data_IF_717106937414
#
_entry.id   IF_717106937414
#
_cell.length_a   1.000
_cell.length_b   1.000
_cell.length_c   1.000
_cell.angle_alpha   90.00
_cell.angle_beta   90.00
_cell.angle_gamma   90.00
#
_symmetry.space_group_name_H-M   'P 1'
#
loop_
_entity.id
_entity.type
_entity.pdbx_description
1 polymer ?
#
# COMPACT_ATOMS: atom_id res chain seq x y z
N UNK A 1 28.68 -11.48 10.51
CA UNK A 1 27.90 -11.93 9.40
C UNK A 1 26.76 -11.14 10.11
N UNK A 2 25.75 -10.62 9.00
CA UNK A 2 24.87 -9.77 9.08
C UNK A 2 23.55 -10.71 9.73
N UNK A 3 23.10 -10.23 10.75
CA UNK A 3 21.62 -10.51 11.42
C UNK A 3 20.71 -10.56 10.49
N UNK A 4 20.54 -9.02 9.61
CA UNK A 4 19.58 -9.08 8.57
C UNK A 4 19.41 -9.91 7.46
N UNK A 5 20.31 -10.27 7.06
CA UNK A 5 20.88 -11.05 5.69
C UNK A 5 20.22 -12.66 5.92
N UNK A 6 20.33 -12.76 7.47
CA UNK A 6 20.19 -14.57 7.99
C UNK A 6 19.04 -14.19 8.22
N UNK A 7 18.01 -13.38 8.38
CA UNK A 7 16.57 -13.13 9.49
C UNK A 7 16.01 -13.08 7.67
N UNK A 8 16.32 -12.64 6.39
CA UNK A 8 16.08 -12.41 5.23
C UNK A 8 15.71 -13.81 4.66
N UNK A 9 17.47 -14.35 4.60
CA UNK A 9 16.74 -16.30 4.04
C UNK A 9 16.05 -17.00 4.62
N UNK A 10 16.05 -16.80 6.06
CA UNK A 10 15.26 -17.69 6.66
C UNK A 10 13.51 -17.45 6.47
N UNK A 11 13.08 -16.34 6.69
CA UNK A 11 11.66 -15.75 6.06
C UNK A 11 10.83 -17.03 5.41
N UNK A 12 11.63 -17.32 4.05
CA UNK A 12 10.65 -18.04 3.13
C UNK A 12 10.66 -19.37 3.61
N UNK A 13 10.65 -20.06 4.64
CA UNK A 13 11.34 -21.13 5.12
C UNK A 13 10.22 -21.12 6.08
N UNK A 14 10.06 -20.13 7.55
CA UNK A 14 9.53 -19.84 8.44
C UNK A 14 8.51 -19.81 8.41
N UNK A 15 8.02 -18.46 7.23
CA UNK A 15 6.71 -17.80 7.50
C UNK A 15 5.37 -19.02 7.10
N UNK A 16 5.86 -19.76 5.93
CA UNK A 16 4.56 -20.93 5.48
C UNK A 16 4.38 -21.93 6.58
N UNK A 17 5.08 -22.09 7.64
CA UNK A 17 5.15 -23.26 8.93
C UNK A 17 4.55 -21.92 9.61
N UNK A 18 4.91 -20.59 10.45
CA UNK A 18 4.27 -20.07 11.73
C UNK A 18 2.67 -19.72 10.73
N UNK A 19 2.68 -19.46 9.31
CA UNK A 19 1.13 -18.87 8.58
C UNK A 19 0.42 -19.74 8.33
N UNK A 20 0.87 -21.56 8.43
CA UNK A 20 0.13 -22.77 8.20
C UNK A 20 -1.41 -22.71 8.47
N UNK A 21 -1.64 -22.13 9.94
CA UNK A 21 -3.13 -22.50 10.39
C UNK A 21 -3.44 -21.28 10.23
N UNK A 22 -3.20 -19.60 10.16
CA UNK A 22 -4.07 -18.59 9.61
C UNK A 22 -4.17 -18.95 8.05
N UNK A 23 -3.80 -19.12 7.10
CA UNK A 23 -3.64 -19.97 5.68
C UNK A 23 -4.73 -20.47 5.31
N UNK A 24 -4.97 -21.59 6.32
CA UNK A 24 -5.67 -22.65 5.95
C UNK A 24 -7.46 -22.28 7.07
N UNK A 25 -7.57 -21.46 7.90
CA UNK A 25 -8.19 -21.12 8.41
C UNK A 25 -9.21 -19.66 7.47
N UNK A 26 -8.59 -18.84 6.71
CA UNK A 26 -8.81 -17.84 6.13
C UNK A 26 -9.72 -18.60 5.32
N UNK A 27 -11.11 -18.51 4.64
CA UNK A 27 -12.21 -18.85 4.11
C UNK A 27 -12.00 -17.47 3.07
N UNK A 28 -12.21 -16.97 3.31
CA UNK A 28 -12.67 -15.60 1.54
C UNK A 28 -11.52 -15.30 1.51
N UNK A 29 -10.60 -15.56 0.18
CA UNK A 29 -9.55 -14.93 -0.22
C UNK A 29 -9.31 -13.67 -1.35
N UNK A 30 -11.00 -13.49 -1.44
CA UNK A 30 -11.19 -12.22 -2.30
C UNK A 30 -11.62 -11.02 -0.84
N UNK A 31 -10.73 -10.30 -0.61
CA UNK A 31 -10.67 -8.89 0.36
C UNK A 31 -10.01 -7.81 -0.34
N UNK A 32 -10.43 -6.69 -0.04
CA UNK A 32 -9.90 -5.55 -0.28
C UNK A 32 -9.36 -5.12 1.16
N UNK A 33 -7.83 -5.04 1.85
CA UNK A 33 -8.04 -3.97 2.82
C UNK A 33 -7.37 -2.92 2.44
N UNK A 34 -8.38 -1.59 3.36
CA UNK A 34 -7.93 -0.08 3.17
C UNK A 34 -7.46 -0.15 4.36
N UNK A 35 -6.24 0.36 4.03
CA UNK A 35 -5.13 1.48 5.44
C UNK A 35 -4.69 2.66 4.82
N UNK A 36 -4.35 3.03 6.15
CA UNK A 36 -3.50 4.40 5.67
C UNK A 36 -1.96 4.27 5.81
N UNK A 37 -1.47 3.18 6.02
CA UNK A 37 0.22 2.45 6.29
C UNK A 37 0.07 0.93 5.60
N UNK A 38 1.58 0.68 5.38
CA UNK A 38 2.29 -0.38 4.76
C UNK A 38 1.64 -2.00 5.40
N UNK A 39 0.59 -1.81 6.43
CA UNK A 39 0.33 -2.76 7.36
C UNK A 39 -0.56 -3.73 6.37
N UNK A 40 -1.64 -3.49 5.36
CA UNK A 40 -1.98 -3.92 4.88
C UNK A 40 -1.10 -4.91 3.54
N UNK A 41 -0.26 -4.38 3.37
CA UNK A 41 0.95 -5.36 2.47
C UNK A 41 1.91 -6.13 3.20
N UNK A 42 1.70 -6.13 4.56
CA UNK A 42 2.38 -7.19 5.07
C UNK A 42 1.60 -8.16 5.19
N UNK A 43 0.14 -7.51 5.43
CA UNK A 43 -1.22 -9.10 6.11
C UNK A 43 -1.27 -9.88 4.62
N UNK A 44 -1.23 -9.10 3.50
CA UNK A 44 -1.31 -10.15 2.32
C UNK A 44 0.27 -11.16 2.36
N UNK A 45 1.41 -10.71 2.49
CA UNK A 45 2.40 -11.22 2.36
C UNK A 45 2.17 -12.68 3.24
N UNK A 46 2.10 -12.20 4.39
CA UNK A 46 2.10 -13.60 6.25
C UNK A 46 1.33 -14.46 5.43
N UNK A 47 -0.29 -14.01 4.77
CA UNK A 47 -1.25 -14.66 4.20
C UNK A 47 -0.74 -15.52 2.60
N UNK A 48 0.03 -15.22 2.16
CA UNK A 48 0.34 -15.77 0.84
C UNK A 48 -0.40 -15.48 -0.10
N UNK A 49 -1.22 -13.88 -0.04
CA UNK A 49 -2.25 -13.75 -0.95
C UNK A 49 -1.18 -12.99 -2.33
N UNK A 50 -1.89 -12.73 -3.07
CA UNK A 50 -1.20 -11.13 -3.73
C UNK A 50 -2.04 -9.96 -3.59
N UNK A 51 -1.11 -8.58 -3.88
CA UNK A 51 -1.70 -7.73 -3.10
C UNK A 51 -3.22 -7.14 -3.98
N UNK A 52 -4.38 -7.27 -3.29
CA UNK A 52 -5.59 -6.80 -3.86
C UNK A 52 -5.95 -5.34 -3.43
N UNK A 53 -5.29 -4.61 -2.97
CA UNK A 53 -5.47 -3.47 -2.63
C UNK A 53 -4.65 -2.47 -2.81
N UNK A 54 -4.46 -1.03 -3.60
CA UNK A 54 -3.66 -0.22 -4.19
C UNK A 54 -2.51 0.36 -3.09
N UNK A 55 -3.66 0.46 -1.88
CA UNK A 55 -2.31 0.86 -0.57
C UNK A 55 -1.43 -0.13 0.12
N UNK A 56 -0.47 -0.35 -0.73
CA UNK A 56 0.90 -0.76 -0.35
C UNK A 56 1.69 -0.18 -0.68
N UNK A 57 2.84 -0.07 0.01
CA UNK A 57 3.80 0.68 0.11
C UNK A 57 4.22 1.99 0.16
N UNK A 58 2.84 2.86 0.63
CA UNK A 58 2.26 4.00 0.87
C UNK A 58 2.22 4.29 1.91
N UNK A 59 1.58 5.26 2.46
CA UNK A 59 0.85 5.89 3.52
C UNK A 59 -0.06 6.99 3.29
N UNK A 60 -1.18 7.46 4.28
CA UNK A 60 -1.89 8.56 3.62
C UNK A 60 -2.06 9.38 5.40
N UNK A 61 -1.61 10.15 5.46
CA UNK A 61 -2.23 10.99 6.87
C UNK A 61 -3.65 10.93 7.21
N UNK A 62 -3.58 10.89 8.14
CA UNK A 62 -5.37 10.62 9.10
C UNK A 62 -6.43 12.09 8.24
N UNK A 63 -6.07 13.48 8.36
CA UNK A 63 -7.19 13.92 7.64
C UNK A 63 -7.56 13.39 6.46
N UNK A 64 -7.08 13.15 5.54
CA UNK A 64 -7.32 12.57 3.92
C UNK A 64 -7.73 11.25 4.22
N UNK A 65 -6.83 10.55 5.02
CA UNK A 65 -7.52 8.94 5.04
C UNK A 65 -8.85 8.99 5.87
N UNK A 66 -9.40 9.87 6.31
CA UNK A 66 -10.65 10.09 6.98
C UNK A 66 -11.59 10.68 6.21
N UNK A 67 -11.34 11.46 4.83
CA UNK A 67 -11.89 12.08 4.01
C UNK A 67 -12.29 11.07 2.78
N UNK A 68 -11.18 10.37 2.64
CA UNK A 68 -11.13 8.94 1.55
C UNK A 68 -12.04 8.21 2.25
N UNK A 69 -12.18 7.71 3.55
CA UNK A 69 -13.57 6.79 3.59
C UNK A 69 -14.66 7.43 3.90
N UNK A 70 -14.84 8.86 3.87
CA UNK A 70 -16.33 9.29 3.62
C UNK A 70 -16.59 9.21 2.40
N UNK A 71 -16.05 9.10 1.37
CA UNK A 71 -16.30 8.55 -0.12
C UNK A 71 -15.45 7.84 -0.77
N UNK A 72 -15.35 6.35 -0.34
CA UNK A 72 -14.39 5.96 -1.13
C UNK A 72 -14.77 5.33 -2.32
N UNK A 73 -15.96 5.44 -2.77
CA UNK A 73 -16.10 4.84 -4.27
C UNK A 73 -15.31 6.07 -5.19
N UNK A 74 -15.27 7.23 -4.83
CA UNK A 74 -15.25 8.21 -5.64
C UNK A 74 -13.46 7.95 -5.75
N UNK A 75 -12.60 7.89 -4.54
CA UNK A 75 -11.18 8.20 -4.78
C UNK A 75 -10.90 6.60 -5.41
N UNK A 76 -11.21 5.04 -4.87
CA UNK A 76 -11.18 4.20 -5.51
C UNK A 76 -11.80 3.87 -7.10
N UNK A 77 -12.35 4.93 -7.66
CA UNK A 77 -12.87 4.43 -8.78
C UNK A 77 -12.04 4.46 -10.18
N UNK A 78 -10.83 4.56 -9.75
CA UNK A 78 -10.28 4.53 -11.02
C UNK A 78 -10.20 5.76 -12.35
N UNK A 79 -10.50 6.38 -12.35
CA UNK A 79 -11.19 7.53 -13.34
C UNK A 79 -9.96 9.02 -12.44
N UNK A 80 -9.92 8.87 -11.68
CA UNK A 80 -9.00 10.12 -10.84
C UNK A 80 -7.37 9.66 -10.91
N UNK A 81 -7.01 10.49 -11.92
CA UNK A 81 -5.13 10.54 -12.17
C UNK A 81 -4.79 10.98 -11.15
N UNK A 82 -3.23 10.33 -10.56
CA UNK A 82 -2.48 10.89 -9.48
C UNK A 82 -1.88 11.69 -10.29
N UNK A 83 -1.43 13.44 -9.42
CA UNK A 83 -0.65 14.55 -9.37
C UNK A 83 0.29 14.47 -9.04
N UNK A 84 1.11 14.30 -9.47
CA UNK A 84 2.18 13.81 -8.60
C UNK A 84 2.95 15.85 -8.21
N UNK A 85 3.22 16.21 -6.91
CA UNK A 85 3.84 17.27 -6.56
C UNK A 85 4.82 17.21 -5.62
N UNK A 86 5.61 18.29 -5.24
CA UNK A 86 6.86 18.05 -4.69
C UNK A 86 7.14 18.63 -3.48
N UNK A 87 5.77 19.16 -2.89
CA UNK A 87 5.60 20.35 -1.58
C UNK A 87 4.34 19.28 -0.92
N UNK A 88 4.66 19.10 0.08
CA UNK A 88 3.63 17.96 1.38
C UNK A 88 2.94 19.61 2.09
N UNK A 89 1.58 18.83 2.33
CA UNK A 89 0.58 19.66 3.14
C UNK A 89 1.27 19.63 4.66
N UNK A 90 1.17 18.88 4.53
CA UNK A 90 1.57 17.39 6.20
C UNK A 90 3.32 17.81 6.80
N UNK A 91 4.15 17.63 5.71
CA UNK A 91 5.79 17.24 5.72
C UNK A 91 6.11 18.66 5.35
N UNK A 92 6.67 19.54 6.63
CA UNK A 92 7.80 21.14 5.96
C UNK A 92 8.63 20.42 5.72
N UNK A 93 9.46 21.06 4.46
CA UNK A 93 10.42 20.95 3.66
C UNK A 93 10.66 19.61 3.23
N UNK A 94 9.99 18.85 2.76
CA UNK A 94 9.69 17.63 2.31
C UNK A 94 10.97 17.49 1.24
N UNK A 95 11.83 16.54 1.56
CA UNK A 95 13.22 16.21 0.64
C UNK A 95 12.83 15.63 -0.88
N UNK A 96 11.60 14.97 -0.83
CA UNK A 96 11.37 14.23 -2.73
C UNK A 96 11.93 13.18 -2.36
N UNK A 97 12.46 12.44 -0.78
CA UNK A 97 12.65 10.80 -1.49
C UNK A 97 11.69 10.28 -1.52
N UNK A 98 10.44 10.59 -1.81
CA UNK A 98 9.49 9.67 -2.66
C UNK A 98 8.57 10.02 -3.39
N UNK A 99 8.21 9.37 -4.37
CA UNK A 99 6.79 10.16 -4.84
C UNK A 99 5.84 10.52 -4.24
N UNK A 100 5.33 11.80 -4.31
CA UNK A 100 3.85 12.45 -3.38
C UNK A 100 3.17 12.85 -4.68
N UNK A 101 1.71 12.60 -4.26
CA UNK A 101 0.75 12.74 -5.45
C UNK A 101 -0.11 13.27 -4.45
N UNK A 102 -1.07 14.11 -5.55
CA UNK A 102 -2.61 14.45 -5.24
C UNK A 102 -3.46 13.17 -5.74
N UNK A 103 -4.71 12.86 -5.45
CA UNK A 103 -5.81 12.01 -5.43
C UNK A 103 -6.92 12.94 -5.31
N UNK A 104 -7.53 13.65 -6.61
CA UNK A 104 -8.39 14.77 -6.06
C UNK A 104 -7.92 15.64 -5.25
N UNK A 105 -8.49 15.76 -4.11
CA UNK A 105 -7.65 16.84 -2.60
C UNK A 105 -7.21 16.09 -1.36
N UNK A 106 -6.90 14.73 -1.85
CA UNK A 106 -6.40 14.09 -0.83
C UNK A 106 -4.68 13.66 -1.05
N UNK A 107 -3.66 13.80 -0.61
CA UNK A 107 -1.94 13.29 -0.41
C UNK A 107 -1.64 12.28 0.34
N UNK A 108 -1.43 11.56 -0.94
CA UNK A 108 -0.68 10.31 -1.02
C UNK A 108 0.94 9.81 -0.96
N UNK A 109 1.49 9.16 -0.27
CA UNK A 109 2.78 9.61 -0.08
C UNK A 109 3.50 7.84 -0.56
N UNK A 110 4.08 7.63 -1.61
CA UNK A 110 4.65 6.56 -2.03
C UNK A 110 5.72 6.12 -1.30
N UNK A 111 5.92 5.87 -0.39
CA UNK A 111 7.40 5.38 0.28
C UNK A 111 8.18 4.66 -0.24
N UNK A 112 7.87 3.42 -0.73
CA UNK A 112 8.42 2.12 -1.47
C UNK A 112 8.96 1.65 -3.02
N UNK A 113 8.16 3.41 -3.60
CA UNK A 113 8.43 3.74 -4.93
C UNK A 113 9.20 4.15 -5.51
N UNK A 114 10.02 3.52 -6.51
CA UNK A 114 11.75 4.48 -7.49
C UNK A 114 11.11 6.08 -7.71
N UNK A 115 9.63 5.56 -8.79
CA UNK A 115 9.59 7.18 -9.21
C UNK A 115 7.85 6.68 -9.21
N UNK A 116 7.89 8.05 -10.01
CA UNK A 116 6.37 8.50 -10.47
C UNK A 116 5.37 7.88 -11.51
N UNK A 117 6.39 6.69 -12.44
CA UNK A 117 5.86 5.76 -13.26
C UNK A 117 5.52 4.51 -12.51
N UNK A 118 6.30 3.87 -11.52
CA UNK A 118 6.32 2.38 -11.06
C UNK A 118 4.71 3.08 -10.40
N UNK A 119 4.33 4.10 -9.18
CA UNK A 119 3.38 4.47 -8.47
C UNK A 119 2.40 4.48 -9.36
N UNK A 120 2.30 5.18 -10.14
CA UNK A 120 1.14 5.19 -11.16
C UNK A 120 0.82 3.73 -11.57
N UNK A 121 1.41 2.82 -12.38
CA UNK A 121 1.40 1.85 -13.05
C UNK A 121 1.08 0.75 -11.59
N UNK A 122 1.60 0.78 -10.54
CA UNK A 122 0.94 -0.41 -9.66
C UNK A 122 -0.50 0.29 -9.02
N UNK A 123 -0.37 1.70 -9.17
CA UNK A 123 -1.41 2.23 -8.21
C UNK A 123 -3.09 1.88 -9.32
N UNK A 124 -3.25 1.97 -10.48
CA UNK A 124 -3.73 1.60 -11.60
C UNK A 124 -3.95 -0.07 -11.77
N UNK A 125 -3.24 -0.65 -11.93
CA UNK A 125 -3.36 -2.23 -11.92
C UNK A 125 -3.99 -3.02 -10.76
N UNK A 126 -3.67 -2.46 -9.16
CA UNK A 126 -4.29 -3.00 -8.21
C UNK A 126 -5.53 -1.96 -7.76
N UNK A 127 -6.35 -1.16 -8.32
CA UNK A 127 -7.59 -0.63 -7.97
C UNK A 127 -8.67 -1.94 -8.91
N UNK A 128 -7.69 -2.16 -10.24
CA UNK A 128 -8.80 -3.42 -10.95
C UNK A 128 -8.46 -4.27 -10.02
N UNK A 129 -7.99 -4.64 -8.82
CA UNK A 129 -7.90 -5.87 -7.89
C UNK A 129 -9.15 -5.49 -6.88
N UNK A 130 -9.63 -4.88 -6.76
CA UNK A 130 -10.23 -4.44 -5.40
C UNK A 130 -11.97 -5.26 -5.73
N UNK A 131 -12.01 -5.69 -4.37
CA UNK A 131 -13.19 -6.55 -4.29
C UNK A 131 -14.64 -5.84 -3.53
#
# INVERSE_FOLDING_TARGET
MNTEKIKNKLKPIIYPIINFIPRRRLKNKNFTIICDNCWAGKVYQELGLPYQTPFVGMFVFSPDYIKMLKNLKHYLSGNIPLKFVKESKYIKDFDNAYPLALLDDIELHFLHYADEEEATQKWQRRLERIY
#
